data_IF_365675829018
#
_entry.id   IF_365675829018
#
_cell.length_a   1.000
_cell.length_b   1.000
_cell.length_c   1.000
_cell.angle_alpha   90.00
_cell.angle_beta   90.00
_cell.angle_gamma   90.00
#
_symmetry.space_group_name_H-M   'P 1'
#
loop_
_entity.id
_entity.type
_entity.pdbx_description
1 polymer ?
#
# COMPACT_ATOMS: atom_id res chain seq x y z
N UNK A 1 13.61 -6.51 -0.90
CA UNK A 1 13.02 -5.27 -0.55
C UNK A 1 12.78 -4.46 -1.41
N UNK A 2 11.68 -3.32 -1.15
CA UNK A 2 11.59 -2.21 -2.62
C UNK A 2 11.52 -1.26 -1.91
N UNK A 3 12.02 0.12 -2.80
CA UNK A 3 11.72 1.28 -1.91
C UNK A 3 11.90 2.31 -3.39
N UNK A 4 11.75 4.12 -2.85
CA UNK A 4 12.28 5.19 -4.23
C UNK A 4 13.62 5.47 -3.30
N UNK A 5 14.27 6.19 -4.56
CA UNK A 5 15.57 6.59 -4.47
C UNK A 5 15.27 8.27 -5.24
N UNK A 6 15.02 9.33 -4.14
CA UNK A 6 15.36 10.71 -4.69
C UNK A 6 16.34 10.91 -5.15
N UNK A 7 16.70 11.65 -6.38
CA UNK A 7 17.86 12.55 -6.65
C UNK A 7 17.87 13.30 -5.76
N UNK A 8 19.39 13.74 -5.77
CA UNK A 8 19.72 15.19 -4.67
C UNK A 8 19.54 16.14 -6.14
N UNK A 9 20.39 15.69 -7.59
CA UNK A 9 19.69 16.45 -8.62
C UNK A 9 19.30 15.54 -9.66
N UNK A 10 18.26 16.25 -10.23
CA UNK A 10 17.81 15.90 -11.52
C UNK A 10 18.58 15.34 -12.42
N UNK A 11 18.73 14.05 -13.24
CA UNK A 11 18.93 13.36 -14.50
C UNK A 11 18.26 13.36 -15.24
N UNK A 12 18.38 13.63 -16.01
CA UNK A 12 18.09 13.83 -17.31
C UNK A 12 15.81 13.61 -17.41
N UNK A 13 15.94 14.61 -16.44
CA UNK A 13 14.48 15.42 -15.95
C UNK A 13 14.19 13.98 -14.85
N UNK A 14 14.68 13.26 -14.40
CA UNK A 14 14.17 12.37 -13.54
C UNK A 14 14.58 12.59 -11.91
N UNK A 15 13.44 12.70 -10.94
CA UNK A 15 13.66 13.10 -9.52
C UNK A 15 13.72 11.95 -8.97
N UNK A 16 13.17 10.27 -9.14
CA UNK A 16 13.19 9.51 -8.32
C UNK A 16 13.13 8.33 -8.99
N UNK A 17 13.35 7.50 -8.75
CA UNK A 17 13.75 5.95 -9.40
C UNK A 17 12.90 4.56 -8.28
N UNK A 18 12.25 4.01 -8.64
CA UNK A 18 11.88 3.03 -7.34
C UNK A 18 12.90 2.10 -7.57
N UNK A 19 13.82 1.08 -6.97
CA UNK A 19 14.25 0.10 -6.69
C UNK A 19 13.95 -1.27 -5.84
N UNK A 20 14.83 -2.35 -6.35
CA UNK A 20 14.39 -3.46 -5.54
C UNK A 20 15.88 -4.18 -5.02
N UNK A 21 15.96 -4.47 -3.94
CA UNK A 21 17.12 -5.54 -3.27
C UNK A 21 16.41 -6.68 -2.80
N UNK A 22 17.62 -7.88 -3.50
CA UNK A 22 17.09 -9.45 -2.99
C UNK A 22 17.78 -10.17 -2.00
N UNK A 23 17.55 -11.00 -0.93
CA UNK A 23 17.98 -11.58 -0.28
C UNK A 23 17.68 -13.30 -0.36
N UNK A 24 18.83 -14.10 -0.01
CA UNK A 24 17.93 -15.47 0.16
C UNK A 24 18.52 -15.66 1.77
N UNK A 25 18.80 -14.71 2.91
CA UNK A 25 19.15 -15.16 3.76
C UNK A 25 18.88 -13.86 5.06
N UNK A 26 17.64 -12.56 4.37
CA UNK A 26 17.92 -11.27 4.98
C UNK A 26 19.31 -10.29 5.05
N UNK A 27 20.33 -11.13 5.22
CA UNK A 27 21.55 -10.17 5.89
C UNK A 27 22.17 -9.75 4.65
N UNK A 28 22.24 -10.86 4.06
CA UNK A 28 23.45 -9.83 2.71
C UNK A 28 22.03 -10.26 1.34
N UNK A 29 22.50 -8.58 1.14
CA UNK A 29 21.55 -8.47 0.09
C UNK A 29 21.93 -7.93 -1.22
N UNK A 30 21.95 -7.92 -2.64
CA UNK A 30 22.28 -7.89 -4.01
C UNK A 30 22.40 -6.31 -4.18
N UNK A 31 23.19 -6.21 -5.28
CA UNK A 31 23.17 -4.67 -5.57
C UNK A 31 21.67 -4.42 -5.83
N UNK A 32 21.33 -3.03 -5.77
CA UNK A 32 19.96 -2.26 -6.22
C UNK A 32 20.06 -2.65 -7.77
N UNK A 33 18.32 -3.38 -7.87
CA UNK A 33 17.97 -3.26 -9.51
C UNK A 33 17.12 -1.89 -9.67
N UNK A 34 17.03 -0.98 -10.55
CA UNK A 34 15.90 -0.02 -10.90
C UNK A 34 14.93 -0.58 -11.51
N UNK A 35 14.10 -0.86 -10.96
CA UNK A 35 12.21 -1.43 -11.14
C UNK A 35 11.31 -0.23 -11.52
N UNK A 36 10.30 -0.46 -12.34
CA UNK A 36 9.03 0.13 -12.93
C UNK A 36 10.11 1.80 -13.54
N UNK A 37 9.18 2.37 -13.79
CA UNK A 37 9.38 3.77 -14.60
C UNK A 37 10.10 4.65 -14.06
N UNK A 38 11.28 5.78 -14.32
CA UNK A 38 11.56 6.81 -13.79
C UNK A 38 10.04 7.90 -13.15
N UNK A 39 10.66 8.43 -12.33
CA UNK A 39 9.41 8.76 -11.25
C UNK A 39 8.11 8.48 -11.17
N UNK A 40 8.38 7.21 -11.20
CA UNK A 40 7.04 6.81 -10.81
C UNK A 40 7.49 5.62 -9.39
N UNK A 41 6.97 6.04 -8.37
CA UNK A 41 7.20 5.26 -6.68
C UNK A 41 6.25 4.06 -6.90
N UNK A 42 6.55 2.89 -6.82
CA UNK A 42 6.00 1.67 -6.56
C UNK A 42 5.86 1.23 -5.35
N UNK A 43 4.93 1.12 -5.03
CA UNK A 43 3.99 1.13 -3.71
C UNK A 43 3.05 0.20 -3.80
N UNK A 44 3.12 -0.91 -3.16
CA UNK A 44 4.23 -1.72 -2.78
C UNK A 44 3.95 -3.15 -3.19
N UNK A 45 4.97 -3.95 -3.61
CA UNK A 45 4.53 -5.54 -4.43
C UNK A 45 3.89 -6.43 -3.64
N UNK A 46 3.23 -7.22 -4.08
CA UNK A 46 2.28 -8.41 -3.65
C UNK A 46 2.41 -9.58 -5.10
N UNK A 47 3.15 -10.91 -4.36
CA UNK A 47 2.87 -12.08 -5.23
C UNK A 47 1.44 -12.58 -5.18
N UNK A 48 1.12 -12.71 -6.54
CA UNK A 48 0.10 -13.64 -6.47
C UNK A 48 0.21 -15.01 -7.60
N UNK A 49 0.40 -15.92 -7.37
CA UNK A 49 0.48 -17.14 -7.91
C UNK A 49 2.05 -17.09 -8.67
N UNK A 50 2.09 -17.06 -9.32
CA UNK A 50 3.56 -17.05 -10.45
C UNK A 50 4.02 -15.79 -10.47
N UNK A 51 3.27 -14.42 -10.22
CA UNK A 51 3.40 -13.01 -10.99
C UNK A 51 3.66 -12.15 -9.25
N UNK A 52 4.77 -11.21 -9.66
CA UNK A 52 4.45 -9.70 -9.02
C UNK A 52 3.61 -8.97 -9.11
N UNK A 53 2.98 -8.34 -8.56
CA UNK A 53 2.20 -7.06 -8.91
C UNK A 53 2.29 -6.08 -7.70
N UNK A 54 2.54 -4.86 -8.44
CA UNK A 54 2.67 -3.64 -7.61
C UNK A 54 2.21 -1.94 -8.14
N UNK A 55 1.38 -1.62 -7.70
CA UNK A 55 0.88 -0.35 -8.24
C UNK A 55 2.14 0.95 -8.29
N UNK A 56 2.59 1.47 -9.16
CA UNK A 56 3.28 2.79 -9.08
C UNK A 56 2.65 3.91 -9.17
N UNK A 57 2.59 5.13 -8.65
CA UNK A 57 2.02 6.47 -8.42
C UNK A 57 3.33 7.29 -9.04
N UNK A 58 2.51 8.12 -9.86
CA UNK A 58 3.13 9.46 -10.37
C UNK A 58 3.95 10.64 -9.47
N UNK A 59 4.83 10.62 -8.89
CA UNK A 59 5.58 12.00 -8.42
C UNK A 59 5.71 12.95 -9.23
N UNK A 60 5.88 13.04 -10.85
CA UNK A 60 5.38 13.89 -11.58
C UNK A 60 4.58 14.70 -11.62
N UNK A 61 4.46 16.21 -12.46
CA UNK A 61 3.17 16.73 -11.76
C UNK A 61 1.86 15.98 -12.92
N UNK A 62 2.05 15.24 -13.66
CA UNK A 62 0.84 14.43 -14.29
C UNK A 62 0.74 13.45 -13.20
N UNK A 63 -0.50 13.75 -12.36
CA UNK A 63 -0.63 12.57 -11.39
C UNK A 63 -1.62 11.10 -12.07
N UNK A 64 -0.90 10.06 -11.72
CA UNK A 64 -1.85 8.86 -12.33
C UNK A 64 -1.01 7.72 -11.73
N UNK A 65 -2.07 6.72 -11.67
CA UNK A 65 -1.45 5.53 -10.48
C UNK A 65 -1.15 4.19 -12.14
N UNK A 66 -0.31 3.19 -12.11
CA UNK A 66 -0.04 2.11 -12.99
C UNK A 66 0.14 0.92 -12.20
N UNK A 67 -0.49 0.21 -12.88
CA UNK A 67 -0.34 -1.28 -12.43
C UNK A 67 1.39 -2.34 -13.17
N UNK A 68 2.08 -2.60 -12.22
CA UNK A 68 2.94 -2.93 -12.81
C UNK A 68 2.77 -4.51 -12.37
N UNK A 69 3.43 -5.73 -13.73
CA UNK A 69 3.74 -6.80 -12.80
C UNK A 69 4.86 -7.46 -13.29
N UNK A 70 5.40 -8.63 -12.42
CA UNK A 70 6.71 -9.48 -12.58
C UNK A 70 6.98 -10.82 -12.81
N UNK A 71 8.07 -11.32 -12.93
CA UNK A 71 8.14 -12.79 -12.98
C UNK A 71 9.32 -12.88 -11.86
N UNK A 72 9.72 -12.39 -11.71
CA UNK A 72 11.43 -12.29 -11.33
C UNK A 72 11.60 -10.90 -10.04
N UNK A 73 10.76 -10.03 -10.09
CA UNK A 73 11.32 -9.15 -9.31
C UNK A 73 11.93 -7.78 -9.90
N UNK A 74 12.40 -8.37 -11.08
CA UNK A 74 13.66 -7.45 -10.70
C UNK A 74 12.99 -6.15 -12.57
N UNK A 75 12.56 -7.40 -13.24
CA UNK A 75 11.74 -6.83 -14.68
C UNK A 75 10.68 -6.70 -14.49
N UNK A 76 10.15 -5.37 -14.54
CA UNK A 76 8.62 -4.56 -14.62
C UNK A 76 8.05 -4.06 -15.63
N UNK A 77 6.92 -5.26 -16.18
CA UNK A 77 6.46 -4.56 -17.68
C UNK A 77 5.35 -3.71 -16.98
N UNK A 78 4.52 -2.91 -17.78
CA UNK A 78 3.24 -2.16 -17.85
C UNK A 78 2.17 -3.12 -18.06
N UNK A 79 1.11 -3.54 -16.95
CA UNK A 79 0.38 -4.15 -17.23
C UNK A 79 -1.23 -3.55 -17.48
N UNK A 80 -1.34 -2.15 -16.69
CA UNK A 80 -2.69 -1.33 -17.06
C UNK A 80 -2.00 0.36 -16.30
N UNK A 81 -2.61 1.10 -17.46
CA UNK A 81 -2.24 2.39 -17.40
C UNK A 81 -3.19 2.90 -16.82
N UNK A 82 -2.75 4.26 -16.35
CA UNK A 82 -3.98 5.64 -15.36
C UNK A 82 -5.55 4.66 -15.04
N UNK A 83 -5.15 3.67 -13.95
CA UNK A 83 -5.79 2.91 -13.59
C UNK A 83 -6.98 3.04 -12.60
N UNK A 84 -6.94 4.86 -12.05
CA UNK A 84 -7.54 5.33 -11.42
C UNK A 84 -8.46 6.51 -12.00
N UNK A 85 -9.82 6.60 -12.06
CA UNK A 85 -10.47 7.50 -13.23
C UNK A 85 -10.27 9.07 -12.38
N UNK A 86 -9.37 9.60 -11.28
CA UNK A 86 -8.99 10.98 -10.98
C UNK A 86 -9.51 11.42 -9.87
N UNK A 87 -9.63 12.87 -9.71
CA UNK A 87 -10.31 13.81 -9.64
C UNK A 87 -9.51 14.15 -8.21
N UNK A 88 -8.28 13.15 -7.40
CA UNK A 88 -7.65 13.60 -6.87
C UNK A 88 -6.55 13.09 -7.04
N UNK A 89 -5.48 13.16 -5.95
CA UNK A 89 -3.55 12.78 -6.19
C UNK A 89 -3.99 11.31 -5.42
N UNK A 90 -4.28 10.32 -6.25
CA UNK A 90 -4.15 8.78 -6.04
C UNK A 90 -2.76 8.09 -5.87
N UNK A 91 -1.80 7.78 -4.64
CA UNK A 91 -0.90 7.34 -4.48
C UNK A 91 -0.44 5.90 -3.57
N UNK A 92 -0.33 6.06 -2.65
CA UNK A 92 0.02 4.90 -1.36
C UNK A 92 -1.33 3.35 -1.38
N UNK A 93 -0.45 1.99 -2.24
CA UNK A 93 -1.88 1.50 -1.98
C UNK A 93 -1.34 0.17 -1.41
N UNK A 94 -2.28 -0.91 -1.05
CA UNK A 94 -2.36 -1.58 -0.91
C UNK A 94 -3.19 -3.00 -1.52
N UNK A 95 -2.17 -4.32 -2.13
CA UNK A 95 -3.27 -4.79 -2.92
C UNK A 95 -3.23 -6.10 -2.22
N UNK A 96 -4.40 -6.60 -2.20
CA UNK A 96 -5.00 -8.28 -2.14
C UNK A 96 -5.49 -9.03 -2.96
N UNK A 97 -5.40 -10.35 -3.08
CA UNK A 97 -5.41 -11.21 -3.91
C UNK A 97 -6.21 -12.22 -3.36
N UNK A 98 -7.32 -12.60 -3.33
CA UNK A 98 -8.50 -13.47 -3.16
C UNK A 98 -8.09 -15.19 -3.58
N UNK A 99 -8.65 -16.06 -3.07
CA UNK A 99 -9.00 -17.58 -3.78
C UNK A 99 -9.25 -17.39 -5.14
N UNK A 100 -10.25 -16.49 -5.44
CA UNK A 100 -10.79 -16.86 -6.75
C UNK A 100 -10.53 -15.77 -7.86
N UNK A 101 -9.40 -15.56 -7.50
CA UNK A 101 -8.07 -14.17 -8.48
C UNK A 101 -8.30 -12.85 -8.41
N UNK A 102 -9.67 -12.40 -7.64
CA UNK A 102 -9.66 -11.27 -7.66
C UNK A 102 -8.98 -10.39 -7.25
N UNK A 103 -8.23 -9.13 -7.60
CA UNK A 103 -7.69 -8.27 -7.19
C UNK A 103 -8.57 -7.36 -6.03
N UNK A 104 -8.57 -7.10 -4.83
CA UNK A 104 -8.46 -5.64 -4.24
C UNK A 104 -7.43 -4.81 -3.63
N UNK A 105 -7.90 -3.35 -4.38
CA UNK A 105 -6.36 -2.15 -4.00
C UNK A 105 -7.21 -1.35 -2.80
N UNK A 106 -6.46 -1.35 -1.62
CA UNK A 106 -7.15 -0.44 -0.81
C UNK A 106 -5.88 0.94 -1.67
N UNK A 107 -6.65 2.31 -1.49
CA UNK A 107 -6.20 2.94 -2.02
C UNK A 107 -6.33 4.44 -1.46
N UNK A 108 -4.67 5.27 -0.72
CA UNK A 108 -5.20 6.73 -0.17
C UNK A 108 -5.13 7.64 -1.51
N UNK A 109 -5.96 8.41 -1.15
CA UNK A 109 -5.67 9.39 -1.92
C UNK A 109 -4.94 11.21 -0.85
N UNK A 110 -4.22 12.27 -1.53
CA UNK A 110 -3.92 13.41 -1.36
C UNK A 110 -5.12 14.33 -1.45
N UNK A 111 -6.11 14.82 -0.43
CA UNK A 111 -6.61 15.96 -0.07
C UNK A 111 -6.98 16.09 0.83
N UNK A 112 -7.86 17.45 1.57
CA UNK A 112 -8.62 17.61 2.95
C UNK A 112 -9.95 17.10 2.37
N UNK A 113 -10.34 16.76 1.48
CA UNK A 113 -11.81 15.98 1.07
C UNK A 113 -11.56 14.56 0.54
N UNK A 114 -10.68 13.89 0.33
CA UNK A 114 -10.14 12.93 -0.48
C UNK A 114 -10.42 11.94 0.89
N UNK A 115 -11.31 10.87 0.36
CA UNK A 115 -11.73 9.81 1.13
C UNK A 115 -10.87 8.63 0.23
N UNK A 116 -10.34 7.34 1.19
CA UNK A 116 -10.03 6.05 0.26
C UNK A 116 -10.64 5.42 -0.74
N UNK A 117 -9.98 4.81 -1.21
CA UNK A 117 -11.11 3.78 -2.63
C UNK A 117 -10.61 2.82 -1.83
N UNK A 118 -11.53 1.61 -2.37
CA UNK A 118 -11.38 0.16 -2.73
C UNK A 118 -11.94 0.00 -4.33
N UNK A 119 -10.45 -0.51 -4.69
CA UNK A 119 -10.44 -0.63 -6.22
C UNK A 119 -10.78 -2.16 -6.39
N UNK A 120 -11.41 -2.74 -7.23
CA UNK A 120 -11.49 -4.39 -7.63
C UNK A 120 -11.41 -4.67 -9.12
N UNK A 121 -11.14 -5.69 -9.12
CA UNK A 121 -10.61 -5.44 -10.50
C UNK A 121 -10.26 -7.36 -11.00
N UNK A 122 -10.27 -8.56 -12.05
CA UNK A 122 -10.47 -9.48 -12.01
C UNK A 122 -9.77 -9.61 -13.34
N UNK A 123 -8.84 -10.81 -13.38
CA UNK A 123 -8.08 -11.13 -14.79
C UNK A 123 -8.23 -10.62 -15.79
N UNK A 124 -8.10 -10.11 -16.46
CA UNK A 124 -6.34 -9.95 -16.81
C UNK A 124 -6.14 -8.67 -15.91
N UNK A 125 -6.78 -7.94 -15.30
CA UNK A 125 -6.38 -6.77 -13.77
C UNK A 125 -6.47 -5.76 -14.73
N UNK A 126 -6.70 -5.42 -16.00
CA UNK A 126 -6.72 -4.09 -17.16
C UNK A 126 -8.14 -3.56 -16.85
N UNK A 127 -8.85 -4.06 -16.11
CA UNK A 127 -10.37 -2.98 -15.97
C UNK A 127 -10.48 -2.85 -14.18
N UNK A 128 -10.73 -2.09 -13.68
CA UNK A 128 -11.12 -1.62 -12.45
C UNK A 128 -12.37 -1.20 -12.19
N UNK A 129 -13.07 -1.25 -10.83
CA UNK A 129 -13.60 -0.74 -10.47
C UNK A 129 -13.40 -0.08 -9.06
N UNK A 130 -14.15 1.40 -9.15
CA UNK A 130 -13.95 1.69 -7.69
C UNK A 130 -15.38 2.27 -6.53
N UNK A 131 -14.79 1.62 -5.39
CA UNK A 131 -15.34 1.80 -4.42
C UNK A 131 -15.27 3.26 -3.20
N UNK A 132 -16.05 4.18 -3.06
CA UNK A 132 -15.49 5.07 -1.99
C UNK A 132 -15.97 4.98 -0.72
N UNK A 133 -15.05 5.15 0.02
CA UNK A 133 -14.53 4.16 1.41
C UNK A 133 -15.52 5.15 2.22
N UNK A 134 -15.76 6.37 1.97
CA UNK A 134 -16.14 7.45 3.01
C UNK A 134 -15.33 7.78 3.86
N UNK A 135 -14.02 7.52 4.50
CA UNK A 135 -12.88 7.85 5.27
C UNK A 135 -11.55 8.05 4.88
N UNK A 136 -11.03 9.09 5.01
CA UNK A 136 -9.58 9.32 4.36
C UNK A 136 -8.71 8.71 5.77
N UNK A 137 -7.49 8.24 5.03
CA UNK A 137 -6.44 7.59 5.19
C UNK A 137 -5.60 7.43 4.85
N UNK A 138 -3.85 7.22 5.45
CA UNK A 138 -2.29 7.13 5.34
C UNK A 138 -2.17 5.72 5.16
N UNK A 139 -1.09 5.75 4.58
CA UNK A 139 -0.52 4.57 4.82
C UNK A 139 -1.01 3.60 4.93
N UNK A 140 -1.37 3.29 4.13
CA UNK A 140 -2.85 1.65 3.98
C UNK A 140 -1.88 0.33 3.76
N UNK A 141 -2.34 -0.42 4.89
CA UNK A 141 -1.81 -1.77 4.55
C UNK A 141 -3.11 -2.88 4.93
N UNK A 142 -3.30 -3.68 3.83
CA UNK A 142 -4.83 -4.71 3.84
C UNK A 142 -4.43 -5.84 3.65
N UNK A 143 -4.86 -6.91 4.23
CA UNK A 143 -4.37 -8.21 3.95
C UNK A 143 -6.14 -8.81 4.19
N UNK A 144 -6.49 -10.49 4.01
CA UNK A 144 -7.43 -11.23 4.03
C UNK A 144 -6.77 -11.97 5.21
N UNK A 145 -7.70 -12.35 6.12
CA UNK A 145 -7.53 -13.39 7.34
C UNK A 145 -8.38 -14.51 6.69
N UNK A 146 -7.81 -15.61 7.64
CA UNK A 146 -8.54 -17.13 6.68
C UNK A 146 -9.92 -17.17 6.89
N UNK A 147 -10.72 -16.43 7.38
CA UNK A 147 -12.53 -16.27 7.40
C UNK A 147 -12.48 -15.37 6.45
N UNK A 148 -11.99 -15.07 5.60
CA UNK A 148 -11.86 -14.21 4.30
C UNK A 148 -12.81 -12.71 4.66
N UNK A 149 -12.90 -12.23 5.75
CA UNK A 149 -12.81 -11.30 5.99
C UNK A 149 -11.31 -10.36 6.12
N UNK A 150 -11.77 -8.64 5.28
CA UNK A 150 -10.67 -8.09 5.36
C UNK A 150 -10.21 -7.18 6.27
N UNK A 151 -8.64 -7.19 7.00
CA UNK A 151 -8.65 -5.72 7.61
C UNK A 151 -7.58 -5.32 7.36
N UNK A 152 -7.78 -3.98 7.48
CA UNK A 152 -6.86 -2.96 7.22
C UNK A 152 -6.35 -2.20 8.37
N UNK A 153 -4.59 -2.15 8.47
CA UNK A 153 -3.30 -1.33 8.94
C UNK A 153 -4.01 0.35 8.61
N UNK A 154 -3.89 1.31 8.85
CA UNK A 154 -4.14 2.47 8.73
C UNK A 154 -4.26 4.22 9.70
N UNK A 155 -3.69 4.97 8.97
CA UNK A 155 -3.83 6.19 9.50
C UNK A 155 -5.21 7.12 9.25
N UNK A 156 -5.82 7.16 10.77
CA UNK A 156 -7.08 7.63 10.62
C UNK A 156 -6.89 8.94 11.21
N UNK A 157 -7.89 10.14 9.89
CA UNK A 157 -7.97 11.50 10.65
C UNK A 157 -9.24 11.86 10.71
N UNK A 158 -10.14 11.13 11.77
CA UNK A 158 -10.92 12.34 12.75
C UNK A 158 -10.84 12.16 14.06
N UNK A 159 -10.84 13.78 14.64
CA UNK A 159 -10.77 14.91 15.91
C UNK A 159 -9.36 14.44 16.33
N UNK A 160 -8.65 13.55 16.30
CA UNK A 160 -7.68 13.07 16.40
C UNK A 160 -6.52 11.93 15.04
N UNK A 161 -5.54 12.32 15.10
CA UNK A 161 -4.45 11.47 14.18
C UNK A 161 -4.33 10.17 14.72
N UNK A 162 -4.21 9.16 14.62
CA UNK A 162 -3.67 7.96 15.38
C UNK A 162 -4.04 6.78 14.23
N UNK A 163 -2.91 5.81 14.31
CA UNK A 163 -2.67 4.35 13.59
C UNK A 163 -3.85 3.51 14.21
N UNK A 164 -4.42 2.69 13.25
CA UNK A 164 -5.41 2.03 13.97
C UNK A 164 -5.70 1.00 13.01
N UNK A 165 -6.68 -0.23 13.64
CA UNK A 165 -7.35 -1.24 12.48
C UNK A 165 -8.73 -1.16 12.22
N UNK A 166 -9.01 -1.43 11.34
CA UNK A 166 -10.25 -1.11 10.58
C UNK A 166 -10.89 -2.32 10.13
N UNK A 167 -11.55 -2.71 9.99
CA UNK A 167 -12.54 -3.94 9.47
C UNK A 167 -12.97 -2.75 7.77
N UNK A 168 -12.89 -3.92 6.64
CA UNK A 168 -13.37 -3.10 5.48
C UNK A 168 -14.44 -4.40 5.30
N UNK A 169 -15.82 -3.96 4.52
CA UNK A 169 -16.69 -4.44 4.01
C UNK A 169 -16.63 -3.69 2.78
N UNK A 170 -15.89 -4.69 1.57
CA UNK A 170 -15.65 -4.89 0.60
C UNK A 170 -17.47 -5.05 -0.32
N UNK A 171 -18.52 -5.51 -0.10
CA UNK A 171 -19.57 -5.39 -0.49
C UNK A 171 -20.42 -4.06 -0.40
N UNK A 172 -20.54 -3.45 0.95
CA UNK A 172 -20.88 -2.29 1.30
C UNK A 172 -19.84 -0.77 0.83
N UNK A 173 -19.07 -1.48 0.93
CA UNK A 173 -18.01 -0.29 0.61
C UNK A 173 -17.66 0.96 1.91
N UNK A 174 -17.44 0.11 3.06
CA UNK A 174 -17.10 0.97 3.79
C UNK A 174 -15.87 0.00 4.75
N UNK A 175 -15.08 1.27 5.46
CA UNK A 175 -13.96 1.07 6.49
C UNK A 175 -14.50 1.76 7.86
N UNK A 176 -14.35 0.81 8.57
CA UNK A 176 -14.52 0.52 10.19
C UNK A 176 -13.74 0.55 11.36
N UNK A 177 -13.22 1.76 12.17
CA UNK A 177 -12.51 1.47 13.07
C UNK A 177 -12.83 0.24 14.22
N UNK A 178 -12.45 -0.67 14.52
CA UNK A 178 -12.21 -1.67 15.66
C UNK A 178 -11.25 -1.40 16.92
N UNK A 179 -9.99 -0.62 16.37
CA UNK A 179 -9.10 -1.21 17.71
C UNK A 179 -8.01 0.24 16.92
N UNK A 180 -7.58 1.02 18.41
CA UNK A 180 -6.29 2.48 18.04
C UNK A 180 -5.02 1.56 18.80
N UNK A 181 -4.29 1.93 18.01
CA UNK A 181 -3.05 1.98 19.00
C UNK A 181 -2.80 3.17 19.53
N UNK A 182 -1.78 3.26 20.49
CA UNK A 182 -0.35 4.04 20.95
C UNK A 182 0.13 4.89 20.01
N UNK A 183 -0.53 6.50 19.95
CA UNK A 183 -0.29 7.11 18.46
C UNK A 183 0.23 8.46 19.40
N UNK A 184 1.04 9.46 18.36
CA UNK A 184 1.16 10.86 18.78
C UNK A 184 2.77 11.41 17.94
N UNK A 185 2.31 12.40 18.13
CA UNK A 185 3.26 13.29 16.73
C UNK A 185 2.67 12.45 15.32
N UNK A 186 3.60 11.96 14.57
CA UNK A 186 3.58 11.33 13.84
C UNK A 186 3.51 10.02 13.87
N UNK A 187 2.41 8.66 13.00
CA UNK A 187 2.17 7.67 13.49
C UNK A 187 1.58 7.17 12.12
N UNK A 188 2.04 6.48 11.46
CA UNK A 188 1.55 5.51 10.39
C UNK A 188 2.30 4.28 10.14
N UNK A 189 1.84 3.43 8.90
CA UNK A 189 2.73 2.67 8.10
C UNK A 189 2.55 1.19 8.25
N UNK A 190 1.59 0.91 8.62
CA UNK A 190 1.41 -0.68 9.57
C UNK A 190 1.82 -1.39 8.58
N UNK A 191 2.27 -2.50 8.95
CA UNK A 191 3.01 -3.64 8.68
C UNK A 191 1.83 -4.45 9.25
N UNK A 192 1.43 -5.89 8.58
CA UNK A 192 0.29 -6.87 9.22
C UNK A 192 0.63 -8.11 8.50
N UNK A 193 0.73 -9.04 9.26
CA UNK A 193 0.82 -10.59 9.06
C UNK A 193 0.46 -11.13 10.21
N UNK A 194 -0.78 -11.98 9.49
CA UNK A 194 -1.69 -13.38 10.13
C UNK A 194 -0.83 -14.37 10.14
N UNK A 195 -0.52 -15.08 11.70
CA UNK A 195 0.29 -16.28 12.06
C UNK A 195 -0.10 -16.53 13.48
N UNK A 196 -0.34 -18.01 13.35
CA UNK A 196 -0.42 -18.49 14.45
C UNK A 196 -1.65 -18.08 15.30
N UNK A 197 -2.62 -18.04 14.21
CA UNK A 197 -4.21 -17.39 15.06
C UNK A 197 -4.09 -15.80 15.43
N UNK A 198 -3.09 -15.11 15.06
CA UNK A 198 -2.65 -13.82 16.08
C UNK A 198 -2.58 -12.56 14.61
N UNK A 199 -2.99 -11.65 14.95
CA UNK A 199 -2.42 -10.48 14.08
C UNK A 199 -1.38 -10.04 14.36
N UNK A 200 -0.25 -9.66 13.63
CA UNK A 200 0.59 -9.52 14.12
C UNK A 200 0.96 -7.76 13.35
N UNK A 201 1.29 -6.87 14.05
CA UNK A 201 1.31 -5.70 13.86
C UNK A 201 2.29 -4.99 14.08
N UNK A 202 3.60 -4.12 13.18
CA UNK A 202 4.30 -3.30 13.77
C UNK A 202 3.73 -1.91 12.73
N UNK A 203 3.87 -0.58 13.43
CA UNK A 203 3.78 0.53 13.10
C UNK A 203 4.89 1.35 13.52
N UNK A 204 5.28 2.65 13.08
CA UNK A 204 5.97 4.06 14.15
C UNK A 204 4.75 4.71 14.28
N UNK A 205 5.26 5.36 15.81
CA UNK A 205 4.52 6.56 15.92
C UNK A 205 5.55 7.33 17.41
N UNK A 206 5.34 8.49 17.59
CA UNK A 206 6.04 9.58 18.10
C UNK A 206 5.35 9.95 19.43
N UNK A 207 4.51 9.10 20.07
CA UNK A 207 3.93 9.42 20.97
C UNK A 207 4.62 9.36 22.35
N UNK A 208 5.90 8.76 22.21
CA UNK A 208 6.77 8.94 23.47
C UNK A 208 8.24 10.03 23.47
N UNK A 209 7.54 10.77 22.74
CA UNK A 209 9.08 12.16 22.17
C UNK A 209 9.64 12.26 21.52
N UNK A 210 10.28 11.03 20.88
CA UNK A 210 10.72 10.35 19.64
C UNK A 210 10.25 9.55 19.01
N UNK A 211 9.95 9.05 17.55
CA UNK A 211 9.91 8.38 16.43
C UNK A 211 10.50 6.55 16.81
N UNK A 212 9.59 6.06 17.68
CA UNK A 212 9.75 4.55 17.53
C UNK A 212 9.25 3.64 16.55
N UNK A 213 9.71 2.58 16.66
CA UNK A 213 8.87 1.47 15.77
C UNK A 213 7.97 0.51 16.60
N UNK A 214 7.29 0.01 17.23
CA UNK A 214 6.29 -0.59 17.80
C UNK A 214 5.51 -2.51 17.12
N UNK A 215 6.05 -3.15 17.84
CA UNK A 215 5.24 -4.32 17.41
C UNK A 215 3.67 -4.68 18.60
N UNK A 216 2.51 -5.20 18.11
CA UNK A 216 1.81 -5.45 18.48
C UNK A 216 0.74 -6.82 17.90
N UNK A 217 0.55 -7.60 19.21
CA UNK A 217 0.00 -8.73 19.13
C UNK A 217 -1.64 -8.29 19.13
N UNK A 218 -2.08 -8.76 18.24
CA UNK A 218 -3.90 -8.59 18.34
C UNK A 218 -4.76 -10.02 18.03
N UNK A 219 -5.67 -10.52 19.22
CA UNK A 219 -6.22 -11.14 19.20
C UNK A 219 -7.43 -10.88 18.59
N UNK A 220 -7.96 -11.38 17.47
CA UNK A 220 -9.39 -11.03 16.96
C UNK A 220 -10.55 -12.30 17.44
#
# INVERSE_FOLDING_TARGET
LSGAVRFLKPKDGQTHQSVAWFSKDGTTWSSPYPIGDPNLWMWSATWHKDAGYSIGYSVASKRFIRLYHTRDGQTWDTLADDIFPGGTYANETSLVFTKDDTCYCLLRRDSHTATAQLGIAKPPYTQWTWKDLGVKIGGPKMIQLPDERFVAGVRLYDRRVRTALCWIDAQEGTLREFLAFPSGGDTSYPGLVWHDGILWVSYYASHEGKTNIYLAKVKL
#
